data_IF_939222975219
#
_entry.id   IF_939222975219
#
_cell.length_a   1.000
_cell.length_b   1.000
_cell.length_c   1.000
_cell.angle_alpha   90.00
_cell.angle_beta   90.00
_cell.angle_gamma   90.00
#
_symmetry.space_group_name_H-M   'P 1'
#
loop_
_entity.id
_entity.type
_entity.pdbx_description
1 polymer ?
#
# COMPACT_ATOMS: atom_id res chain seq x y z
N UNK A 1 -10.34 1.82 -16.00
CA UNK A 1 -10.00 2.63 -14.65
C UNK A 1 -10.09 1.62 -13.91
N UNK A 2 -9.12 0.65 -13.55
CA UNK A 2 -8.39 -0.18 -12.63
C UNK A 2 -8.18 0.23 -11.46
N UNK A 3 -8.30 -0.33 -10.20
CA UNK A 3 -7.85 -0.09 -9.10
C UNK A 3 -7.37 -1.40 -8.21
N UNK A 4 -6.04 -1.29 -8.14
CA UNK A 4 -5.12 -2.54 -7.29
C UNK A 4 -5.36 -2.38 -5.88
N UNK A 5 -5.45 -3.53 -5.49
CA UNK A 5 -4.43 -3.08 -3.51
C UNK A 5 -3.45 -4.38 -3.63
N UNK A 6 -2.91 -3.93 -2.98
CA UNK A 6 -1.63 -5.10 -2.48
C UNK A 6 -1.88 -5.03 -0.96
N UNK A 7 -1.27 -5.63 -0.09
CA UNK A 7 -1.06 -6.07 0.91
C UNK A 7 -1.42 -7.08 2.16
N UNK A 8 -1.39 -6.62 3.57
CA UNK A 8 -1.67 -7.75 4.83
C UNK A 8 -2.64 -7.05 5.67
N UNK A 9 -3.52 -7.98 5.86
CA UNK A 9 -4.69 -8.10 7.05
C UNK A 9 -4.27 -8.98 8.09
N UNK A 10 -4.74 -8.69 9.21
CA UNK A 10 -5.55 -9.71 10.43
C UNK A 10 -5.83 -10.85 10.21
N UNK A 11 -6.73 -11.52 8.74
CA UNK A 11 -7.29 -12.49 8.60
C UNK A 11 -6.06 -13.42 8.07
N UNK A 12 -5.23 -12.85 7.30
CA UNK A 12 -4.07 -13.57 6.70
C UNK A 12 -2.85 -13.58 6.97
N UNK A 13 -2.80 -12.91 7.88
CA UNK A 13 -0.86 -12.80 8.30
C UNK A 13 -1.34 -11.71 10.38
N UNK A 14 -0.39 -12.63 10.89
CA UNK A 14 -0.21 -12.94 12.08
C UNK A 14 0.27 -11.18 12.34
N UNK A 15 0.49 -10.49 13.63
CA UNK A 15 0.61 -9.41 13.98
C UNK A 15 1.85 -9.45 14.00
N UNK A 16 3.03 -11.13 13.96
CA UNK A 16 4.49 -10.46 13.62
C UNK A 16 4.83 -9.91 12.18
N UNK A 17 4.00 -10.15 11.37
CA UNK A 17 4.22 -10.11 9.67
C UNK A 17 3.99 -8.81 9.36
N UNK A 18 2.19 -8.32 9.86
CA UNK A 18 2.27 -7.00 9.70
C UNK A 18 2.96 -5.78 10.59
N UNK A 19 3.54 -6.21 11.81
CA UNK A 19 4.26 -5.23 12.21
C UNK A 19 5.50 -5.23 11.52
N UNK A 20 6.61 -5.97 10.62
CA UNK A 20 7.04 -5.62 9.92
C UNK A 20 7.25 -4.21 8.33
N UNK A 21 5.76 -4.59 8.48
CA UNK A 21 5.37 -4.01 6.87
C UNK A 21 4.35 -2.52 6.88
N UNK A 22 4.28 -2.11 8.90
CA UNK A 22 3.40 -1.00 9.01
C UNK A 22 4.56 0.23 8.50
N UNK A 23 3.66 1.04 7.95
CA UNK A 23 4.23 2.79 7.80
C UNK A 23 3.84 3.46 8.78
N UNK A 24 4.98 3.54 9.56
CA UNK A 24 5.08 4.82 10.67
C UNK A 24 4.53 6.33 9.65
N UNK A 25 3.88 7.18 10.72
CA UNK A 25 3.63 8.90 10.64
C UNK A 25 4.92 9.45 9.19
N UNK A 26 6.24 9.05 9.82
CA UNK A 26 7.33 9.78 9.12
C UNK A 26 7.59 9.36 7.75
N UNK A 27 7.65 8.00 7.86
CA UNK A 27 7.81 7.73 6.28
C UNK A 27 6.13 7.52 5.68
N UNK A 28 5.11 8.01 5.85
CA UNK A 28 4.09 7.48 5.01
C UNK A 28 3.95 8.58 4.10
N UNK A 29 4.20 9.74 4.23
CA UNK A 29 4.60 10.72 3.00
C UNK A 29 5.20 10.52 2.07
N UNK A 30 6.97 10.07 2.62
CA UNK A 30 7.65 9.90 1.70
C UNK A 30 7.40 8.39 0.35
N UNK A 31 6.84 7.36 1.00
CA UNK A 31 6.35 6.15 0.44
C UNK A 31 5.00 6.79 -0.41
N UNK A 32 4.04 7.57 -0.07
CA UNK A 32 3.19 7.93 -0.69
C UNK A 32 3.85 9.05 -2.11
N UNK A 33 4.85 9.93 -1.60
CA UNK A 33 5.56 10.38 -3.03
C UNK A 33 6.44 9.74 -3.80
N UNK A 34 6.79 8.90 -3.27
CA UNK A 34 7.53 7.33 -3.55
C UNK A 34 6.77 6.57 -4.89
N UNK A 35 5.76 6.13 -4.41
CA UNK A 35 4.61 5.57 -5.51
C UNK A 35 4.20 6.32 -6.41
N UNK A 36 3.40 7.84 -6.13
CA UNK A 36 3.07 8.61 -7.05
C UNK A 36 4.41 8.94 -7.94
N UNK A 37 5.86 8.87 -8.14
CA UNK A 37 6.43 9.16 -9.01
C UNK A 37 6.70 8.03 -9.70
N UNK A 38 6.57 7.12 -9.76
CA UNK A 38 6.07 5.69 -10.90
C UNK A 38 5.44 5.36 -11.83
N UNK A 39 4.87 6.52 -12.01
CA UNK A 39 3.39 6.20 -13.12
C UNK A 39 2.02 5.69 -12.42
N UNK A 40 1.95 5.54 -11.27
CA UNK A 40 1.08 5.43 -10.45
C UNK A 40 0.12 6.77 -11.07
N UNK A 41 -1.38 7.18 -11.40
CA UNK A 41 -2.02 8.69 -11.06
C UNK A 41 -2.40 8.91 -9.66
N UNK A 42 -3.07 7.74 -9.08
CA UNK A 42 -3.83 8.04 -8.13
C UNK A 42 -2.89 6.39 -6.90
N UNK A 43 -2.44 7.07 -5.62
CA UNK A 43 -2.05 6.09 -4.84
C UNK A 43 -2.74 6.59 -3.38
N UNK A 44 -3.03 5.35 -2.18
CA UNK A 44 -3.15 5.46 -0.99
C UNK A 44 -2.36 4.35 -0.16
N UNK A 45 -2.11 4.75 0.93
CA UNK A 45 -1.89 3.81 1.71
C UNK A 45 -2.41 3.99 3.09
N UNK A 46 -2.82 2.87 3.67
CA UNK A 46 -4.00 2.49 4.98
C UNK A 46 -2.93 1.56 5.50
N UNK A 47 -2.64 2.30 6.87
CA UNK A 47 -1.93 1.49 7.68
C UNK A 47 -2.39 1.39 9.19
N UNK A 48 -2.87 0.50 9.36
CA UNK A 48 -3.24 0.60 10.84
C UNK A 48 -2.80 -0.67 11.89
N UNK A 49 -3.50 -1.03 12.93
CA UNK A 49 -2.88 -2.30 13.73
C UNK A 49 -3.91 -3.39 13.06
N UNK A 50 -4.60 -3.46 12.11
CA UNK A 50 -5.39 -4.71 11.06
C UNK A 50 -4.86 -4.87 10.27
N UNK A 51 -4.33 -3.78 9.47
CA UNK A 51 -3.91 -3.94 7.80
C UNK A 51 -2.86 -3.27 7.98
N UNK A 52 -2.46 -3.32 6.71
CA UNK A 52 -1.31 -2.64 5.75
C UNK A 52 -1.82 -2.84 4.65
N UNK A 53 -2.37 -1.62 3.79
CA UNK A 53 -2.49 -1.86 2.65
C UNK A 53 -2.57 -1.07 1.25
N UNK A 54 -1.94 -0.75 0.15
CA UNK A 54 -1.21 0.36 -1.04
C UNK A 54 -2.62 -0.27 -1.52
N UNK A 55 -3.32 1.20 -1.94
CA UNK A 55 -4.01 0.86 -3.48
C UNK A 55 -3.79 2.09 -4.12
N UNK A 56 -3.82 1.35 -5.62
CA UNK A 56 -3.05 2.06 -7.07
C UNK A 56 -4.04 2.42 -8.11
N UNK A 57 -4.17 3.40 -8.52
CA UNK A 57 -4.77 2.98 -9.96
C UNK A 57 -3.57 3.29 -11.31
N UNK A 58 -4.33 2.69 -11.59
CA UNK A 58 -3.55 2.08 -13.31
C UNK A 58 -3.98 1.94 -14.52
N UNK A 59 -3.28 3.17 -15.45
CA UNK A 59 -3.91 2.80 -16.63
C UNK A 59 -3.88 1.94 -17.85
N UNK A 60 -2.54 1.39 -17.47
CA UNK A 60 -1.75 0.38 -18.16
C UNK A 60 -1.21 -0.99 -16.82
N UNK A 61 -2.06 -2.14 -16.86
CA UNK A 61 -1.81 -2.86 -15.58
C UNK A 61 -0.74 -3.58 -16.25
N UNK A 62 0.47 -3.76 -16.06
CA UNK A 62 1.30 -4.49 -16.06
C UNK A 62 0.83 -6.16 -15.36
N UNK A 63 1.03 -7.14 -15.77
CA UNK A 63 0.18 -8.51 -14.95
C UNK A 63 1.76 -8.53 -13.67
N UNK A 64 1.53 -8.70 -12.24
CA UNK A 64 2.81 -9.59 -11.49
C UNK A 64 2.36 -10.71 -11.85
#
# INVERSE_FOLDING_TARGET
MQLYTIGVNHTTAPISIREHVAFNSDILHHALSDLTAHNVAEAAILSTCNRTEIYVQSANPEPV
#
